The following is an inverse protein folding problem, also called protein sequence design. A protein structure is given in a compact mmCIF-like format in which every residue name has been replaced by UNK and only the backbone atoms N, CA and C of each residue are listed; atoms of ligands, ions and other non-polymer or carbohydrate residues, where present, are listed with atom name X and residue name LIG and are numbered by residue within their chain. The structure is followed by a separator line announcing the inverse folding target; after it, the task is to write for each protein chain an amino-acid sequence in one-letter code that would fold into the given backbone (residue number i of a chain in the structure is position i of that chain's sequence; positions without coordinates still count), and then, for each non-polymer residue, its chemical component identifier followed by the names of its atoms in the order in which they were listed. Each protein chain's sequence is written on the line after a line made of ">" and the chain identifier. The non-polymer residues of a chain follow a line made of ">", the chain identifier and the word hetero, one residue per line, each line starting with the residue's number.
data_IF_928872146241
#
_entry.id   IF_928872146241
#
_cell.length_a   1.000
_cell.length_b   1.000
_cell.length_c   1.000
_cell.angle_alpha   90.00
_cell.angle_beta   90.00
_cell.angle_gamma   90.00
#
_symmetry.space_group_name_H-M   'P 1'
#
loop_
_entity.id
_entity.type
_entity.pdbx_description
1 polymer ?
#
# COMPACT_ATOMS: atom_id res chain seq x y z
N UNK A 1 10.93 -11.19 3.02
CA UNK A 1 10.11 -10.09 3.51
C UNK A 1 11.08 -9.35 3.55
N UNK A 2 12.13 -9.42 4.76
CA UNK A 2 13.40 -9.04 5.42
C UNK A 2 14.43 -8.35 4.33
N UNK A 3 15.14 -9.62 3.38
CA UNK A 3 15.84 -8.88 2.35
C UNK A 3 14.76 -8.52 1.38
N UNK A 4 14.12 -8.11 1.01
CA UNK A 4 13.06 -6.97 0.33
C UNK A 4 13.56 -5.74 0.67
N UNK A 5 12.62 -5.53 1.94
CA UNK A 5 12.96 -4.59 2.40
C UNK A 5 14.18 -3.74 2.62
N UNK A 6 15.13 -4.77 3.00
CA UNK A 6 16.99 -3.92 3.10
C UNK A 6 17.36 -3.72 1.80
N UNK A 7 16.81 -4.12 0.54
CA UNK A 7 16.96 -3.58 -0.99
C UNK A 7 16.73 -2.48 -0.87
N UNK A 8 15.37 -2.62 -1.05
CA UNK A 8 14.57 -1.28 -0.83
C UNK A 8 15.29 -0.15 -0.44
N UNK A 9 15.46 0.03 1.23
CA UNK A 9 16.67 0.79 1.85
C UNK A 9 17.79 1.33 1.58
N UNK A 10 18.61 0.17 0.55
CA UNK A 10 19.69 0.48 -0.09
C UNK A 10 19.19 1.38 -1.26
N UNK A 11 18.41 0.83 -1.78
CA UNK A 11 18.36 1.64 -3.34
C UNK A 11 17.22 2.97 -2.92
N UNK A 12 16.61 3.11 -2.07
CA UNK A 12 15.53 4.28 -2.09
C UNK A 12 15.94 5.02 -0.71
N UNK A 13 16.70 4.98 0.08
CA UNK A 13 17.23 5.54 1.38
C UNK A 13 16.57 6.13 2.30
N UNK A 14 14.67 4.86 2.53
CA UNK A 14 13.53 5.17 2.72
C UNK A 14 13.04 3.80 3.40
N UNK A 15 12.20 3.70 4.45
CA UNK A 15 12.07 2.59 5.20
C UNK A 15 11.21 2.07 4.51
N UNK A 16 10.40 0.95 4.22
CA UNK A 16 8.86 0.27 3.92
C UNK A 16 8.41 -0.63 5.47
N UNK A 17 7.29 -0.88 5.81
CA UNK A 17 6.57 -1.60 6.25
C UNK A 17 6.95 -2.73 5.30
N UNK A 18 6.24 -4.36 6.43
CA UNK A 18 5.93 -5.50 5.75
C UNK A 18 4.69 -5.56 4.80
N UNK A 19 3.79 -4.31 5.55
CA UNK A 19 2.76 -4.47 4.39
C UNK A 19 2.93 -4.00 3.16
N UNK A 20 3.55 -2.82 2.87
CA UNK A 20 4.07 -1.98 1.60
C UNK A 20 4.32 -3.11 0.83
N UNK A 21 5.69 -4.13 1.63
CA UNK A 21 6.24 -4.77 0.68
C UNK A 21 4.79 -6.25 0.21
N UNK A 22 4.44 -6.71 1.20
CA UNK A 22 3.42 -7.47 0.90
C UNK A 22 2.53 -7.06 -0.21
N UNK A 23 1.59 -6.04 -0.16
CA UNK A 23 0.77 -5.44 -1.13
C UNK A 23 1.40 -5.28 -2.42
N UNK A 24 2.88 -4.07 -2.35
CA UNK A 24 3.46 -4.18 -3.96
C UNK A 24 3.21 -5.65 -4.08
N UNK A 25 4.13 -6.92 -4.04
CA UNK A 25 4.47 -8.67 -4.41
C UNK A 25 2.86 -8.80 -5.06
N UNK A 26 1.92 -8.91 -3.80
CA UNK A 26 0.72 -9.33 -4.78
C UNK A 26 0.20 -8.21 -5.72
N UNK A 27 0.42 -6.81 -5.82
CA UNK A 27 0.04 -6.06 -6.89
C UNK A 27 0.83 -6.28 -8.38
N UNK A 28 2.02 -6.94 -8.14
CA UNK A 28 3.15 -7.35 -9.06
C UNK A 28 2.30 -8.34 -9.68
N UNK A 29 2.41 -9.66 -9.25
CA UNK A 29 1.92 -10.59 -9.37
C UNK A 29 0.72 -10.95 -9.81
N UNK A 30 -0.52 -10.27 -9.08
CA UNK A 30 -1.87 -10.09 -9.96
C UNK A 30 -1.56 -9.41 -11.44
N UNK A 31 -0.88 -8.38 -11.70
CA UNK A 31 -0.81 -7.76 -13.27
C UNK A 31 0.13 -8.79 -13.72
N UNK A 32 1.22 -9.08 -13.66
CA UNK A 32 1.81 -10.59 -14.42
C UNK A 32 0.66 -11.41 -14.98
N UNK A 33 -0.26 -12.21 -13.57
CA UNK A 33 -0.65 -13.42 -13.81
C UNK A 33 -1.73 -12.92 -15.09
N UNK A 34 -2.57 -11.50 -14.76
CA UNK A 34 -3.72 -11.52 -15.96
C UNK A 34 -3.27 -10.96 -17.03
N UNK A 35 -2.22 -10.37 -17.65
CA UNK A 35 -1.40 -10.45 -18.54
C UNK A 35 -2.37 -9.02 -19.16
N UNK A 36 -2.08 -8.04 -18.61
CA UNK A 36 -2.85 -7.00 -19.00
C UNK A 36 -1.59 -6.39 -19.88
N UNK A 37 -2.61 -5.00 -20.97
CA UNK A 37 -1.81 -4.65 -22.29
C UNK A 37 -0.55 -3.71 -21.51
N UNK A 38 0.86 -3.43 -21.88
CA UNK A 38 1.40 -2.88 -20.73
C UNK A 38 0.92 -1.59 -20.80
N UNK A 39 0.77 -0.67 -21.56
CA UNK A 39 -0.04 0.43 -21.40
C UNK A 39 -1.16 0.62 -20.32
N UNK A 40 -1.87 -0.45 -20.24
CA UNK A 40 -3.12 -0.15 -19.30
C UNK A 40 -3.05 0.19 -18.30
N UNK A 41 -3.76 0.68 -17.54
CA UNK A 41 -3.88 1.39 -16.15
C UNK A 41 -3.86 0.26 -14.83
N UNK A 42 -3.23 -0.13 -14.07
CA UNK A 42 -3.71 -1.09 -12.84
C UNK A 42 -3.28 -0.25 -11.89
N UNK A 43 -4.27 -0.59 -11.04
CA UNK A 43 -4.65 -0.16 -9.81
C UNK A 43 -4.62 -0.81 -8.83
N UNK A 44 -4.00 -0.39 -7.66
CA UNK A 44 -4.30 -0.86 -5.85
C UNK A 44 -4.84 0.24 -5.25
N UNK A 45 -5.92 -0.61 -3.80
CA UNK A 45 -6.31 0.04 -3.34
C UNK A 45 -6.62 -0.34 -2.18
N UNK A 46 -6.15 0.20 -0.95
CA UNK A 46 -5.90 -0.13 0.18
C UNK A 46 -6.84 1.26 1.44
N UNK A 47 -7.07 0.53 2.84
CA UNK A 47 -7.32 1.56 3.46
C UNK A 47 -6.58 1.56 4.83
N UNK A 48 -6.60 3.35 4.69
CA UNK A 48 -5.32 3.34 6.08
C UNK A 48 -6.27 3.74 7.41
N UNK A 49 -6.26 3.08 8.68
CA UNK A 49 -6.71 3.32 9.71
C UNK A 49 -6.60 5.05 10.07
N UNK A 50 -7.34 5.76 10.03
CA UNK A 50 -7.22 7.04 10.42
C UNK A 50 -7.19 8.01 11.95
N UNK A 51 -7.77 7.07 12.62
CA UNK A 51 -8.32 7.05 14.06
C UNK A 51 -7.00 8.10 14.83
N UNK A 52 -6.07 7.50 14.61
CA UNK A 52 -4.31 8.29 15.15
C UNK A 52 -4.31 9.80 14.56
N UNK A 53 -4.81 9.93 13.82
CA UNK A 53 -4.78 11.80 13.52
C UNK A 53 -6.12 12.64 13.88
N UNK A 54 -7.05 11.68 14.82
CA UNK A 54 -7.95 12.47 14.44
C UNK A 54 -8.28 11.99 16.13
N UNK A 55 -7.22 12.42 16.69
CA UNK A 55 -6.68 12.06 18.78
C UNK A 55 -8.07 13.68 18.87
N UNK A 56 -7.87 14.94 17.92
CA UNK A 56 -8.58 16.42 18.85
C UNK A 56 -9.90 15.92 18.89
N UNK A 57 -10.67 15.13 18.26
CA UNK A 57 -11.88 14.79 18.10
C UNK A 57 -12.37 13.31 18.15
N UNK A 58 -11.33 12.37 18.21
CA UNK A 58 -11.95 11.04 18.73
C UNK A 58 -10.99 10.62 19.94
N UNK A 59 -11.78 9.77 20.64
CA UNK A 59 -11.16 9.40 22.17
C UNK A 59 -9.50 8.91 21.59
N UNK A 60 -8.65 9.72 22.14
CA UNK A 60 -7.25 9.16 22.20
C UNK A 60 -6.58 7.44 22.77
N UNK A 61 -7.30 7.04 23.68
CA UNK A 61 -7.10 5.24 24.45
C UNK A 61 -8.52 4.54 23.34
N UNK A 62 -8.98 4.79 22.44
CA UNK A 62 -10.00 4.36 21.19
C UNK A 62 -10.93 4.37 21.89
N UNK A 63 -12.12 3.16 21.52
CA UNK A 63 -13.24 3.35 21.93
C UNK A 63 -14.56 3.89 20.74
N UNK A 64 -13.64 4.70 19.81
CA UNK A 64 -14.37 4.94 18.51
C UNK A 64 -14.61 3.69 17.97
N UNK A 65 -16.50 3.24 17.72
CA UNK A 65 -16.86 2.03 17.26
C UNK A 65 -17.12 2.19 15.72
N UNK A 66 -17.17 3.47 15.19
CA UNK A 66 -17.46 4.04 14.07
C UNK A 66 -16.13 3.64 12.77
N UNK A 67 -16.71 3.38 11.56
CA UNK A 67 -15.67 3.41 10.41
C UNK A 67 -14.83 4.90 10.38
N UNK A 68 -13.42 4.45 10.47
CA UNK A 68 -12.38 5.12 10.15
C UNK A 68 -11.35 5.23 9.68
N UNK A 69 -11.19 5.22 8.17
CA UNK A 69 -10.28 4.84 7.34
C UNK A 69 -10.35 5.73 6.20
N UNK A 70 -9.19 6.01 5.78
CA UNK A 70 -8.81 6.51 4.58
C UNK A 70 -8.60 5.74 3.31
N UNK A 71 -9.57 5.84 1.82
CA UNK A 71 -8.99 4.91 0.89
C UNK A 71 -7.41 5.66 0.13
N UNK A 72 -6.53 4.49 0.06
CA UNK A 72 -5.22 5.06 -0.33
C UNK A 72 -5.28 4.30 -1.64
N UNK A 73 -5.03 5.03 -2.73
CA UNK A 73 -5.02 4.22 -4.13
C UNK A 73 -4.17 4.68 -4.93
N UNK A 74 -3.16 3.62 -5.57
CA UNK A 74 -1.93 4.16 -6.23
C UNK A 74 -2.45 3.14 -7.74
N UNK A 75 -2.39 4.32 -9.07
CA UNK A 75 -1.83 4.10 -10.24
C UNK A 75 -0.65 4.09 -10.85
N UNK A 76 -0.70 3.43 -11.74
CA UNK A 76 0.51 2.52 -12.69
C UNK A 76 -0.10 1.91 -13.92
N UNK A 77 1.23 1.81 -15.18
CA UNK A 77 0.87 1.39 -16.51
C UNK A 77 1.23 -0.46 -15.65
N UNK A 78 0.69 -1.39 -16.20
CA UNK A 78 1.09 -2.40 -15.92
C UNK A 78 2.25 -2.83 -16.44
N UNK A 79 2.88 -2.43 -17.66
CA UNK A 79 4.66 -2.23 -17.74
C UNK A 79 5.31 -1.87 -16.04
N UNK A 80 5.09 -1.21 -15.55
CA UNK A 80 5.88 -0.71 -14.59
C UNK A 80 5.68 -1.23 -13.33
N UNK A 81 4.24 -2.12 -13.33
CA UNK A 81 4.08 -2.65 -11.76
C UNK A 81 4.50 -4.47 -11.97
N UNK A 82 4.74 -4.84 -13.44
CA UNK A 82 4.87 -6.25 -13.79
C UNK A 82 6.20 -6.95 -13.52
#
# INVERSE_FOLDING_TARGET
>A
MAHVKAEYFQAMGQYCSTFDVAIAKVWQARTRAIKYSPQAEVKICFFANTRHLLTQVLPKDGGFYGNCFYPVTVTSTAKDVA
#
